data_IF_767257333259
#
_entry.id   IF_767257333259
#
_cell.length_a   1.000
_cell.length_b   1.000
_cell.length_c   1.000
_cell.angle_alpha   90.00
_cell.angle_beta   90.00
_cell.angle_gamma   90.00
#
_symmetry.space_group_name_H-M   'P 1'
#
loop_
_entity.id
_entity.type
_entity.pdbx_description
1 polymer ?
#
# COMPACT_ATOMS: atom_id res chain seq x y z
N UNK A 1 10.46 -7.79 2.50
CA UNK A 1 9.52 -6.97 3.09
C UNK A 1 9.36 -7.78 4.45
N UNK A 2 8.03 -7.40 4.90
CA UNK A 2 8.08 -7.95 6.58
C UNK A 2 6.20 -7.53 6.65
N UNK A 3 5.43 -7.93 7.13
CA UNK A 3 3.67 -7.52 7.20
C UNK A 3 4.21 -6.87 8.80
N UNK A 4 3.68 -5.53 8.59
CA UNK A 4 3.11 -4.84 9.94
C UNK A 4 2.18 -5.08 10.99
N UNK A 5 2.37 -4.82 12.05
CA UNK A 5 1.02 -5.04 13.26
C UNK A 5 -0.21 -4.78 12.85
N UNK A 6 -1.31 -5.27 12.69
CA UNK A 6 -2.29 -4.86 12.66
C UNK A 6 -3.45 -5.11 13.27
N UNK A 7 -4.80 -4.58 13.49
CA UNK A 7 -5.62 -5.17 13.98
C UNK A 7 -6.42 -6.51 13.42
N UNK A 8 -7.29 -6.96 14.13
CA UNK A 8 -7.96 -8.44 13.24
C UNK A 8 -8.45 -7.98 12.10
N UNK A 9 -8.64 -8.48 11.07
CA UNK A 9 -9.24 -8.57 9.43
C UNK A 9 -8.75 -7.29 9.15
N UNK A 10 -7.24 -7.08 9.34
CA UNK A 10 -6.26 -5.88 8.21
C UNK A 10 -4.79 -6.88 7.80
N UNK A 11 -4.66 -6.03 6.53
CA UNK A 11 -3.19 -6.90 6.20
C UNK A 11 -2.57 -5.32 5.96
N UNK A 12 -1.41 -5.29 6.45
CA UNK A 12 -0.35 -4.17 6.10
C UNK A 12 0.95 -4.47 6.00
N UNK A 13 1.74 -4.21 4.99
CA UNK A 13 2.93 -4.75 4.00
C UNK A 13 3.79 -3.57 4.63
N UNK A 14 5.43 -4.02 4.84
CA UNK A 14 6.13 -2.71 5.01
C UNK A 14 7.47 -2.72 3.90
N UNK A 15 8.21 -2.44 3.61
CA UNK A 15 9.27 -2.44 2.75
C UNK A 15 10.50 -2.36 3.64
N UNK A 16 11.15 -3.37 3.72
CA UNK A 16 12.30 -3.47 4.56
C UNK A 16 12.92 -4.23 3.80
N UNK A 17 14.94 -3.71 4.09
CA UNK A 17 16.36 -3.89 3.75
C UNK A 17 16.90 -4.28 4.79
N UNK A 18 17.52 -5.78 4.43
CA UNK A 18 18.42 -6.14 6.00
C UNK A 18 19.96 -4.92 5.65
N UNK A 19 20.32 -4.92 7.25
CA UNK A 19 21.61 -3.94 6.89
C UNK A 19 22.84 -4.16 6.07
N UNK A 20 22.90 -5.35 5.66
CA UNK A 20 23.78 -6.02 4.70
C UNK A 20 23.26 -5.88 3.39
N UNK A 21 22.43 -5.06 3.29
CA UNK A 21 21.68 -5.18 1.44
C UNK A 21 21.81 -6.03 0.81
N UNK A 22 21.96 -7.45 1.29
CA UNK A 22 21.85 -8.60 0.65
C UNK A 22 21.22 -9.46 -0.10
N UNK A 23 19.64 -8.92 0.26
CA UNK A 23 18.65 -9.42 -0.15
C UNK A 23 18.68 -9.79 -1.55
N UNK A 24 18.28 -10.97 -2.37
CA UNK A 24 18.24 -10.92 -3.96
C UNK A 24 17.02 -9.99 -4.40
N UNK A 25 16.11 -9.13 -3.63
CA UNK A 25 14.74 -8.93 -3.94
C UNK A 25 15.19 -7.12 -3.46
N UNK A 26 14.93 -6.29 -4.57
CA UNK A 26 15.34 -4.99 -4.33
C UNK A 26 13.39 -4.78 -3.74
N UNK A 27 13.72 -3.45 -3.08
CA UNK A 27 12.07 -3.22 -3.01
C UNK A 27 11.89 -1.98 -2.55
N UNK A 28 10.62 -0.92 -2.77
CA UNK A 28 10.22 0.60 -2.67
C UNK A 28 8.95 1.12 -2.20
N UNK A 29 8.73 1.38 -1.51
CA UNK A 29 7.83 2.03 -1.10
C UNK A 29 7.27 3.13 -2.12
N UNK A 30 6.00 3.00 -2.47
CA UNK A 30 5.02 3.71 -3.57
C UNK A 30 4.03 4.15 -3.05
N UNK A 31 3.80 5.25 -2.74
CA UNK A 31 2.68 6.07 -1.92
C UNK A 31 1.85 7.15 -2.66
N UNK A 32 0.87 7.38 -2.11
CA UNK A 32 -0.29 8.67 -2.76
C UNK A 32 -0.65 9.16 -1.66
N UNK A 33 -0.31 10.50 -1.67
CA UNK A 33 -0.59 11.57 -0.69
C UNK A 33 -2.37 11.32 -0.98
N UNK A 34 -3.27 11.46 0.18
CA UNK A 34 -4.56 11.53 0.15
C UNK A 34 -5.11 12.61 1.38
N UNK A 35 -6.35 13.36 1.06
CA UNK A 35 -6.27 14.07 1.71
C UNK A 35 -8.39 14.06 2.15
N UNK A 36 -8.59 15.09 2.83
CA UNK A 36 -10.08 15.15 3.10
C UNK A 36 -10.80 15.13 1.71
N UNK A 37 -10.16 15.50 0.57
CA UNK A 37 -10.90 16.02 -0.70
C UNK A 37 -11.00 14.24 -1.10
N UNK A 38 -10.66 13.69 -1.01
CA UNK A 38 -10.51 11.72 -1.16
C UNK A 38 -11.07 11.26 -0.37
N UNK A 39 -11.38 11.13 0.51
CA UNK A 39 -12.12 10.43 1.26
C UNK A 39 -13.49 11.04 1.97
N UNK A 40 -14.04 11.73 1.93
CA UNK A 40 -15.07 12.60 2.31
C UNK A 40 -16.11 12.37 1.46
N UNK A 41 -15.82 12.35 0.36
CA UNK A 41 -16.57 11.76 -1.15
C UNK A 41 -17.07 10.47 -0.81
N UNK A 42 -16.42 9.60 0.07
CA UNK A 42 -16.37 7.99 -0.12
C UNK A 42 -17.02 7.49 1.49
N UNK A 43 -17.57 8.91 1.97
CA UNK A 43 -18.68 8.69 2.98
C UNK A 43 -17.81 8.45 4.57
N UNK A 44 -16.22 9.08 4.52
CA UNK A 44 -15.56 8.84 5.89
C UNK A 44 -15.09 10.06 6.27
N UNK A 45 -15.83 10.83 7.08
CA UNK A 45 -16.19 11.91 7.57
C UNK A 45 -15.91 12.36 9.09
N UNK A 46 -15.32 13.57 9.39
CA UNK A 46 -14.79 13.94 10.58
C UNK A 46 -13.72 13.67 10.64
N UNK A 47 -13.33 14.00 12.27
CA UNK A 47 -11.53 13.60 12.87
C UNK A 47 -11.17 12.40 12.22
N UNK A 48 -11.45 11.43 12.39
CA UNK A 48 -11.01 9.97 12.43
C UNK A 48 -11.60 9.72 10.38
N UNK A 49 -11.90 10.49 9.95
CA UNK A 49 -12.44 10.46 8.76
C UNK A 49 -11.17 9.59 7.90
N UNK A 50 -9.91 9.93 8.24
CA UNK A 50 -8.85 9.47 7.78
C UNK A 50 -7.83 7.97 7.90
N UNK A 51 -8.82 7.92 9.08
CA UNK A 51 -8.48 6.86 9.77
C UNK A 51 -9.04 5.36 9.04
N UNK A 52 -10.46 5.77 9.19
CA UNK A 52 -11.63 4.88 8.72
C UNK A 52 -11.64 4.69 7.59
N UNK A 53 -10.72 5.37 6.35
CA UNK A 53 -10.26 5.39 5.48
C UNK A 53 -9.27 4.21 4.95
N UNK A 54 -8.07 4.46 5.76
CA UNK A 54 -6.78 3.68 5.89
C UNK A 54 -7.69 2.16 6.11
N UNK A 55 -8.30 1.97 7.16
CA UNK A 55 -9.08 0.63 7.79
C UNK A 55 -9.75 -0.19 6.93
N UNK A 56 -10.64 0.76 5.99
CA UNK A 56 -11.59 0.39 5.14
C UNK A 56 -10.26 -0.20 3.98
N UNK A 57 -9.26 0.19 3.60
CA UNK A 57 -8.56 -0.03 2.38
C UNK A 57 -7.38 -1.09 3.01
N UNK A 58 -7.05 -1.02 4.18
CA UNK A 58 -6.30 -2.52 4.90
C UNK A 58 -7.27 -3.77 4.99
N UNK A 59 -8.49 -3.72 5.26
CA UNK A 59 -9.45 -4.59 5.13
C UNK A 59 -9.69 -5.54 3.98
N UNK A 60 -9.98 -4.20 2.76
CA UNK A 60 -9.89 -4.63 1.73
C UNK A 60 -9.58 -5.80 1.24
N UNK A 61 -8.35 -5.38 1.18
CA UNK A 61 -6.39 -5.67 1.09
C UNK A 61 -6.83 -7.32 1.67
N UNK A 62 -7.21 -7.09 3.24
CA UNK A 62 -7.07 -8.73 3.85
C UNK A 62 -8.49 -9.26 3.53
N UNK A 63 -9.24 -8.90 2.82
CA UNK A 63 -10.65 -10.10 2.22
C UNK A 63 -9.91 -11.11 1.16
N UNK A 64 -9.48 -9.73 0.33
CA UNK A 64 -8.91 -10.40 -1.12
C UNK A 64 -7.72 -11.00 -1.05
N UNK A 65 -6.87 -11.40 0.22
CA UNK A 65 -5.86 -12.04 0.21
C UNK A 65 -6.34 -13.26 0.63
N UNK A 66 -7.39 -13.52 1.02
CA UNK A 66 -8.12 -14.63 1.51
C UNK A 66 -8.10 -14.87 2.77
N UNK A 67 -7.97 -13.33 3.68
CA UNK A 67 -8.25 -13.73 4.91
C UNK A 67 -7.19 -13.75 5.81
N UNK A 68 -6.23 -14.20 5.43
CA UNK A 68 -4.54 -14.31 6.39
C UNK A 68 -3.92 -13.06 6.30
N UNK A 69 -2.34 -13.38 6.77
CA UNK A 69 -1.65 -12.20 6.87
C UNK A 69 -0.58 -12.53 5.53
N UNK A 70 -1.27 -13.09 4.35
CA UNK A 70 -0.97 -13.13 3.08
C UNK A 70 -1.49 -11.55 2.62
N UNK A 71 -0.45 -11.07 1.66
CA UNK A 71 -0.80 -9.90 1.29
C UNK A 71 -1.33 -9.75 -0.32
N UNK A 72 -2.17 -8.88 -0.95
CA UNK A 72 -2.60 -8.81 -2.29
C UNK A 72 -1.70 -8.24 -3.16
N UNK A 73 -1.73 -8.69 -4.27
CA UNK A 73 -0.54 -8.76 -5.75
C UNK A 73 -0.72 -8.40 -6.80
N UNK A 74 -0.18 -8.08 -7.66
CA UNK A 74 -0.40 -7.94 -9.00
C UNK A 74 1.09 -7.19 -9.82
N UNK A 75 0.74 -8.44 -10.49
CA UNK A 75 1.96 -8.23 -11.69
C UNK A 75 2.32 -6.40 -11.65
N UNK A 76 3.66 -5.35 -12.10
CA UNK A 76 3.36 -4.11 -12.35
C UNK A 76 2.96 -3.78 -13.42
N UNK A 77 3.62 -4.32 -14.68
CA UNK A 77 3.06 -4.31 -15.77
C UNK A 77 1.44 -4.64 -16.15
N UNK A 78 0.59 -5.56 -15.18
CA UNK A 78 -0.82 -5.73 -15.21
C UNK A 78 -1.33 -5.03 -14.48
N UNK A 79 -0.43 -3.95 -13.43
CA UNK A 79 -1.43 -2.79 -12.66
C UNK A 79 -1.67 -1.80 -13.83
N UNK A 80 -0.47 -1.86 -14.42
CA UNK A 80 -0.44 -0.76 -15.32
C UNK A 80 -1.52 -0.37 -16.49
N UNK A 81 -1.22 -2.05 -16.99
CA UNK A 81 -2.42 -2.04 -17.61
C UNK A 81 -3.75 -2.22 -17.61
N UNK A 82 -4.08 -2.60 -16.39
CA UNK A 82 -5.87 -2.73 -15.76
C UNK A 82 -6.01 -4.35 -15.83
N UNK A 83 -5.08 -5.06 -16.06
CA UNK A 83 -5.48 -6.62 -16.71
C UNK A 83 -4.93 -7.65 -15.33
N UNK A 84 -5.52 -8.52 -14.97
CA UNK A 84 -5.21 -9.58 -14.02
C UNK A 84 -3.83 -10.51 -14.03
N UNK A 85 -3.18 -10.33 -13.01
CA UNK A 85 -1.74 -11.55 -13.49
C UNK A 85 -2.52 -12.56 -12.98
N UNK A 86 -1.79 -14.25 -13.70
CA UNK A 86 -2.14 -15.51 -13.76
C UNK A 86 -1.69 -15.45 -12.53
N UNK A 87 -0.53 -15.46 -12.36
CA UNK A 87 0.81 -15.99 -11.64
C UNK A 87 1.76 -14.64 -11.17
N UNK A 88 2.47 -14.92 -10.49
CA UNK A 88 3.27 -14.07 -9.23
C UNK A 88 5.20 -14.68 -9.21
N UNK A 89 5.96 -14.13 -9.52
CA UNK A 89 6.87 -14.42 -9.27
C UNK A 89 6.98 -14.11 -8.07
N UNK A 90 8.52 -15.12 -7.55
CA UNK A 90 8.61 -15.36 -5.66
C UNK A 90 8.97 -13.85 -5.42
N UNK A 91 8.28 -13.54 -4.45
CA UNK A 91 8.40 -12.26 -3.60
C UNK A 91 9.13 -12.30 -2.29
N UNK A 92 9.76 -11.51 -1.37
CA UNK A 92 10.93 -11.33 -0.14
C UNK A 92 9.56 -11.50 1.01
N UNK A 93 8.30 -10.94 0.75
CA UNK A 93 7.31 -11.26 2.04
C UNK A 93 6.76 -12.47 2.43
N UNK A 94 6.94 -12.59 3.22
CA UNK A 94 7.77 -14.11 4.02
C UNK A 94 5.82 -14.63 4.39
N UNK A 95 4.91 -13.75 4.55
CA UNK A 95 3.33 -14.38 4.47
C UNK A 95 3.24 -14.97 3.56
N UNK A 96 3.58 -14.55 2.21
CA UNK A 96 3.21 -14.74 0.95
C UNK A 96 2.49 -14.16 0.25
N UNK A 97 2.13 -13.88 -1.04
CA UNK A 97 1.11 -12.89 -1.27
C UNK A 97 0.15 -13.70 -2.22
N UNK A 98 -0.94 -13.29 -2.72
CA UNK A 98 -2.18 -13.96 -3.80
C UNK A 98 -2.30 -13.08 -4.76
N UNK A 99 -2.19 -14.01 -5.65
CA UNK A 99 -2.63 -12.86 -7.12
C UNK A 99 -3.94 -12.33 -6.90
N UNK A 100 -4.13 -10.71 -7.21
CA UNK A 100 -5.26 -10.24 -7.34
C UNK A 100 -5.61 -8.57 -8.04
N UNK A 101 -6.48 -8.42 -8.14
CA UNK A 101 -6.60 -7.16 -8.80
C UNK A 101 -6.61 -5.59 -8.17
N UNK A 102 -5.08 -5.62 -7.79
CA UNK A 102 -5.21 -4.32 -6.70
C UNK A 102 -5.18 -2.57 -7.18
N UNK A 103 -5.22 -2.80 -8.67
CA UNK A 103 -6.07 -1.84 -9.48
C UNK A 103 -7.63 -1.39 -9.58
N UNK A 104 -7.87 -2.56 -8.67
CA UNK A 104 -9.68 -3.08 -7.95
C UNK A 104 -9.65 -2.67 -7.11
N UNK A 105 -8.97 -3.26 -6.33
CA UNK A 105 -9.04 -3.38 -4.46
C UNK A 105 -8.81 -1.81 -4.12
N UNK A 106 -7.83 -1.19 -4.35
CA UNK A 106 -7.61 0.22 -4.27
C UNK A 106 -8.39 1.11 -4.29
N UNK A 107 -8.20 2.11 -3.59
CA UNK A 107 -9.68 3.06 -4.14
C UNK A 107 -8.88 3.99 -5.31
N UNK A 108 -9.40 4.28 -6.29
CA UNK A 108 -9.81 4.69 -7.21
C UNK A 108 -8.70 5.75 -7.23
N UNK A 109 -8.67 6.42 -7.13
CA UNK A 109 -7.58 7.82 -6.96
C UNK A 109 -6.35 7.18 -6.16
N UNK A 110 -6.60 6.60 -5.39
CA UNK A 110 -4.86 6.03 -5.43
C UNK A 110 -4.31 5.13 -6.26
N UNK A 111 -5.02 3.92 -6.88
CA UNK A 111 -5.11 3.05 -8.42
C UNK A 111 -4.72 4.12 -9.49
N UNK A 112 -5.52 4.77 -10.26
CA UNK A 112 -4.91 6.15 -11.00
C UNK A 112 -3.70 6.58 -10.94
N UNK A 113 -3.48 7.42 -9.57
CA UNK A 113 -2.12 7.83 -9.50
C UNK A 113 -0.90 7.08 -9.64
N UNK A 114 -1.05 6.14 -8.78
CA UNK A 114 -0.08 5.08 -9.23
C UNK A 114 0.22 4.62 -10.65
N UNK A 115 -0.81 4.07 -10.98
CA UNK A 115 -0.88 3.51 -12.53
C UNK A 115 0.40 5.12 -13.58
N UNK A 116 -0.29 6.43 -12.87
CA UNK A 116 0.52 7.35 -13.72
C UNK A 116 2.08 7.53 -13.75
N UNK A 117 2.17 7.28 -12.04
CA UNK A 117 3.45 7.13 -11.21
C UNK A 117 3.87 6.15 -12.22
N UNK A 118 3.90 4.95 -11.85
CA UNK A 118 4.28 3.88 -12.43
C UNK A 118 4.70 3.87 -13.90
N UNK A 119 3.98 4.35 -14.97
CA UNK A 119 4.32 4.65 -16.23
C UNK A 119 5.55 5.73 -16.44
N UNK A 120 5.28 7.12 -15.54
CA UNK A 120 6.31 7.98 -15.67
C UNK A 120 7.87 7.42 -15.02
N UNK A 121 7.94 6.55 -13.77
CA UNK A 121 8.98 5.50 -13.54
C UNK A 121 9.30 4.95 -14.22
N UNK A 122 8.80 3.64 -14.92
CA UNK A 122 9.31 2.98 -16.19
C UNK A 122 9.99 4.00 -17.63
N UNK A 123 9.42 4.94 -17.72
CA UNK A 123 10.20 5.94 -18.64
C UNK A 123 11.40 6.42 -18.19
N UNK A 124 11.72 6.39 -16.71
CA UNK A 124 12.69 7.48 -16.40
C UNK A 124 14.18 6.54 -15.96
N UNK A 125 13.48 5.09 -15.11
CA UNK A 125 14.23 4.09 -14.78
C UNK A 125 13.91 2.63 -15.42
N UNK A 126 15.42 2.61 -16.43
CA UNK A 126 15.45 1.51 -16.96
C UNK A 126 14.84 0.45 -16.24
N UNK A 127 13.83 -0.89 -16.64
CA UNK A 127 13.97 -1.90 -15.74
C UNK A 127 12.96 -1.71 -14.61
N UNK A 128 12.67 -0.88 -14.93
CA UNK A 128 11.49 -0.45 -13.30
C UNK A 128 10.17 -1.20 -14.19
N UNK A 129 10.04 -1.82 -14.67
CA UNK A 129 8.57 -2.44 -15.40
C UNK A 129 9.24 -3.56 -16.23
N UNK A 130 9.89 -4.14 -14.91
CA UNK A 130 10.60 -5.55 -15.40
C UNK A 130 9.26 -6.39 -15.09
N UNK A 131 9.19 -7.52 -15.91
CA UNK A 131 8.36 -8.28 -16.41
C UNK A 131 7.74 -9.41 -14.67
N UNK A 132 9.15 -9.31 -14.13
CA UNK A 132 8.68 -9.74 -12.53
C UNK A 132 8.75 -8.86 -11.45
N UNK A 133 8.45 -7.50 -11.90
CA UNK A 133 7.86 -6.84 -10.79
C UNK A 133 6.75 -6.99 -10.43
N UNK A 134 6.47 -6.86 -8.81
CA UNK A 134 5.23 -7.17 -8.39
C UNK A 134 4.98 -5.62 -7.62
N UNK A 135 3.76 -5.30 -7.48
CA UNK A 135 3.34 -4.53 -6.70
C UNK A 135 2.42 -5.39 -5.99
N UNK A 136 3.04 -4.95 -4.18
CA UNK A 136 2.38 -5.76 -2.99
C UNK A 136 1.48 -4.84 -2.45
N UNK A 137 0.54 -4.81 -1.60
CA UNK A 137 -0.05 -4.03 -0.95
C UNK A 137 -1.03 -4.57 0.11
N UNK A 138 -1.38 -3.72 1.59
CA UNK A 138 -0.92 -2.34 1.48
C UNK A 138 0.14 -1.67 2.01
N UNK A 139 0.59 -0.93 1.56
CA UNK A 139 1.56 -0.32 3.07
C UNK A 139 1.16 1.35 2.76
N UNK A 140 0.30 1.47 3.98
CA UNK A 140 -0.52 2.39 4.30
C UNK A 140 -0.38 3.64 5.51
N UNK A 141 0.49 2.67 6.16
CA UNK A 141 0.95 3.67 7.91
C UNK A 141 2.21 4.14 7.52
N UNK A 142 2.46 5.20 6.60
CA UNK A 142 3.60 5.72 6.26
C UNK A 142 3.79 7.25 7.29
N UNK A 143 2.53 7.94 7.73
CA UNK A 143 2.38 8.89 8.73
C UNK A 143 0.49 8.96 8.85
N UNK A 144 0.82 9.40 10.06
CA UNK A 144 -0.37 9.00 10.93
C UNK A 144 -1.94 9.71 10.46
N UNK A 145 -2.74 9.38 10.08
CA UNK A 145 -3.77 10.17 9.38
C UNK A 145 -4.59 11.02 10.71
N UNK A 146 -3.90 10.89 11.79
CA UNK A 146 -4.84 11.45 13.34
C UNK A 146 -3.55 12.45 13.61
N UNK A 147 -3.82 13.72 14.10
CA UNK A 147 -2.83 14.64 14.75
C UNK A 147 -2.74 14.73 16.38
N UNK A 148 -2.19 14.46 16.62
CA UNK A 148 -1.99 15.27 18.32
C UNK A 148 -1.60 15.93 18.31
N UNK A 149 -2.26 17.57 18.62
CA UNK A 149 -1.64 18.75 18.50
C UNK A 149 -1.06 18.63 19.57
N UNK A 150 0.65 19.12 19.75
CA UNK A 150 1.60 19.72 20.52
C UNK A 150 1.78 21.15 21.29
N UNK A 151 2.38 21.84 21.75
CA UNK A 151 2.94 23.01 22.20
C UNK A 151 4.52 22.97 21.86
N UNK A 152 4.98 24.19 21.75
CA UNK A 152 6.21 24.41 20.95
C UNK A 152 7.30 23.54 21.74
N UNK A 153 6.88 23.07 22.67
CA UNK A 153 8.15 22.62 24.03
C UNK A 153 7.40 20.91 23.67
N UNK A 154 6.68 20.83 22.90
CA UNK A 154 6.70 18.90 22.61
C UNK A 154 5.62 18.43 23.17
N UNK A 155 4.71 18.98 24.37
CA UNK A 155 4.38 18.84 25.42
C UNK A 155 2.84 18.04 24.73
N UNK A 156 2.09 17.10 24.97
CA UNK A 156 0.45 17.35 24.40
C UNK A 156 -0.25 18.41 25.13
N UNK A 157 -0.71 18.69 24.42
CA UNK A 157 -1.69 19.82 24.81
C UNK A 157 -2.76 19.47 25.55
N UNK A 158 -3.65 19.78 27.16
CA UNK A 158 -4.04 19.41 27.71
C UNK A 158 -5.39 19.40 27.01
N UNK A 159 -6.36 18.65 26.75
CA UNK A 159 -8.09 18.65 25.91
C UNK A 159 -9.06 19.78 27.12
#
# INVERSE_FOLDING_TARGET
MAPCATSPGEVVTNGWSPSKRNNPYANSGMVVQVGPEDWEPLGFEGPLGGLEFQQAVEQACWREAGQTQAAPAQRLKDFVHGRPSRNLPKTSYLPGVVPARLDQVLPDVVSRSLRVGFKTFGRKMKGFLHPEAVAIGPESRTSSPVRIPRTPDAFVQPG
#
